data_IF_355197921036
#
_entry.id   IF_355197921036
#
_cell.length_a   1.000
_cell.length_b   1.000
_cell.length_c   1.000
_cell.angle_alpha   90.00
_cell.angle_beta   90.00
_cell.angle_gamma   90.00
#
_symmetry.space_group_name_H-M   'P 1'
#
loop_
_entity.id
_entity.type
_entity.pdbx_description
1 polymer ?
#
# COMPACT_ATOMS: atom_id res chain seq x y z
N UNK A 1 17.65 -7.28 4.60
CA UNK A 1 16.32 -7.23 4.22
C UNK A 1 16.24 -6.82 2.99
N UNK A 2 16.23 -5.22 3.03
CA UNK A 2 16.06 -4.98 1.25
C UNK A 2 17.19 -5.13 0.61
N UNK A 3 18.16 -6.00 0.54
CA UNK A 3 19.42 -6.63 -0.51
C UNK A 3 18.67 -8.28 -0.35
N UNK A 4 17.82 -9.15 0.64
CA UNK A 4 17.55 -10.07 0.34
C UNK A 4 15.93 -10.62 -0.85
N UNK A 5 15.36 -9.33 -0.79
CA UNK A 5 13.94 -9.30 -1.68
C UNK A 5 14.67 -8.71 -3.05
N UNK A 6 15.56 -7.86 -2.99
CA UNK A 6 16.34 -7.64 -4.60
C UNK A 6 16.73 -9.06 -5.04
N UNK A 7 17.83 -9.42 -4.37
CA UNK A 7 18.60 -10.48 -4.46
C UNK A 7 17.92 -12.09 -5.36
N UNK A 8 16.36 -12.20 -4.03
CA UNK A 8 15.62 -13.08 -4.22
C UNK A 8 14.62 -12.57 -5.70
N UNK A 9 14.29 -11.45 -6.07
CA UNK A 9 13.73 -11.21 -7.45
C UNK A 9 14.50 -11.27 -8.27
N UNK A 10 15.82 -10.93 -8.60
CA UNK A 10 17.09 -11.53 -9.46
C UNK A 10 17.31 -12.71 -10.02
N UNK A 11 17.20 -13.50 -8.90
CA UNK A 11 17.08 -14.98 -9.09
C UNK A 11 16.15 -15.32 -9.59
N UNK A 12 15.11 -15.23 -8.95
CA UNK A 12 13.84 -15.92 -8.98
C UNK A 12 12.73 -15.58 -10.03
N UNK A 13 13.09 -13.99 -10.52
CA UNK A 13 11.94 -13.23 -11.05
C UNK A 13 11.08 -13.23 -10.35
N UNK A 14 10.65 -13.20 -9.15
CA UNK A 14 9.63 -12.86 -8.14
C UNK A 14 10.10 -13.39 -6.60
N UNK A 15 8.91 -12.60 -5.89
CA UNK A 15 8.86 -13.13 -4.61
C UNK A 15 7.62 -13.15 -3.98
N UNK A 16 7.16 -13.93 -3.64
CA UNK A 16 5.80 -13.97 -2.09
C UNK A 16 6.09 -14.17 -0.72
N UNK A 17 5.66 -12.70 -0.50
CA UNK A 17 5.57 -12.11 0.42
C UNK A 17 4.11 -12.18 1.77
N UNK A 18 4.44 -12.34 3.01
CA UNK A 18 3.20 -12.24 4.01
C UNK A 18 3.25 -10.38 4.37
N UNK A 19 2.42 -9.53 4.31
CA UNK A 19 1.96 -8.42 4.83
C UNK A 19 1.79 -8.23 6.32
N UNK A 20 2.01 -7.45 7.01
CA UNK A 20 1.70 -6.87 8.21
C UNK A 20 1.11 -5.83 8.35
N UNK A 21 0.13 -5.51 9.56
CA UNK A 21 -0.66 -4.28 9.84
C UNK A 21 -1.67 -4.04 9.05
N UNK A 22 -2.30 -2.84 8.45
CA UNK A 22 -3.42 -2.55 8.51
C UNK A 22 -4.21 -1.51 7.21
N UNK A 23 -2.34 -1.19 7.23
CA UNK A 23 -2.35 0.23 6.03
C UNK A 23 -3.19 -0.16 4.50
N UNK A 24 -3.33 -1.23 4.21
CA UNK A 24 -3.57 -1.61 3.15
C UNK A 24 -4.90 -2.30 3.06
N UNK A 25 -5.82 -2.07 3.86
CA UNK A 25 -7.48 -2.64 4.07
C UNK A 25 -8.15 -1.74 2.99
N UNK A 26 -9.11 -2.30 2.67
CA UNK A 26 -9.56 -3.77 2.42
C UNK A 26 -9.36 -4.34 1.65
N UNK A 27 -7.92 -4.34 0.58
CA UNK A 27 -7.59 -4.60 -0.29
C UNK A 27 -6.67 -5.91 0.25
N UNK A 28 -5.92 -6.16 1.10
CA UNK A 28 -5.14 -6.88 1.72
C UNK A 28 -4.84 -7.15 3.19
N UNK A 29 -5.45 -8.25 3.78
CA UNK A 29 -5.44 -8.38 5.03
C UNK A 29 -4.54 -9.45 5.99
N UNK A 30 -3.96 -9.27 7.23
CA UNK A 30 -2.97 -9.22 7.36
C UNK A 30 -3.52 -10.94 7.85
N UNK A 31 -2.14 -11.82 7.96
CA UNK A 31 -2.67 -13.36 8.51
C UNK A 31 -3.25 -14.03 7.69
N UNK A 32 -4.25 -13.67 6.29
CA UNK A 32 -4.65 -14.02 5.41
C UNK A 32 -4.00 -14.05 3.53
N UNK A 33 -3.52 -12.59 3.63
CA UNK A 33 -3.28 -12.88 2.26
C UNK A 33 -1.67 -12.58 1.88
N UNK A 34 -1.18 -12.55 0.86
CA UNK A 34 0.55 -12.52 0.55
C UNK A 34 -0.47 -11.89 -0.86
N UNK A 35 1.16 -11.21 -1.27
CA UNK A 35 1.62 -10.58 -2.07
C UNK A 35 2.73 -11.04 -3.62
N UNK A 36 2.45 -10.83 -4.48
CA UNK A 36 3.29 -11.08 -5.13
C UNK A 36 4.32 -10.37 -5.66
N UNK A 37 5.76 -10.14 -5.52
CA UNK A 37 6.37 -9.12 -6.18
C UNK A 37 7.08 -9.20 -6.86
N UNK A 38 7.48 -8.32 -7.94
CA UNK A 38 8.13 -8.65 -8.97
C UNK A 38 9.44 -7.47 -9.02
N UNK A 39 10.54 -6.99 -9.95
CA UNK A 39 11.27 -6.05 -10.26
C UNK A 39 10.42 -4.83 -10.33
N UNK A 40 10.89 -3.51 -10.25
CA UNK A 40 10.06 -2.40 -9.75
C UNK A 40 10.40 -1.74 -11.56
N UNK A 41 9.86 -2.14 -12.68
CA UNK A 41 9.84 -1.80 -13.81
C UNK A 41 8.32 -0.72 -13.89
N UNK A 42 8.89 0.48 -14.88
CA UNK A 42 7.97 1.08 -15.39
C UNK A 42 6.86 1.47 -14.58
N UNK A 43 7.04 1.97 -13.33
CA UNK A 43 5.81 2.58 -11.78
C UNK A 43 5.08 3.80 -12.70
N UNK A 44 4.24 3.88 -11.99
CA UNK A 44 2.93 4.13 -12.66
C UNK A 44 1.72 4.49 -11.37
N UNK A 45 1.01 5.92 -11.27
CA UNK A 45 0.37 6.13 -10.53
C UNK A 45 -0.83 5.06 -10.20
N UNK A 46 -1.49 4.83 -8.95
CA UNK A 46 -1.61 3.31 -8.71
C UNK A 46 -1.32 2.19 -8.43
N UNK A 47 -0.27 2.14 -9.04
CA UNK A 47 0.78 1.24 -8.68
C UNK A 47 1.22 0.55 -6.85
N UNK A 48 0.90 -0.36 -6.75
CA UNK A 48 1.18 -1.39 -4.89
C UNK A 48 3.34 -1.50 -5.20
N UNK A 49 3.88 -0.57 -4.23
CA UNK A 49 5.40 -0.86 -4.01
C UNK A 49 5.68 -1.31 -2.79
N UNK A 50 6.66 -1.94 -2.53
CA UNK A 50 7.34 -2.42 -1.58
C UNK A 50 8.48 -1.30 -1.34
N UNK A 51 8.53 -0.36 -0.22
CA UNK A 51 9.75 0.64 -0.34
C UNK A 51 10.52 0.58 1.01
N UNK A 52 11.87 1.21 0.99
CA UNK A 52 11.76 1.70 2.33
C UNK A 52 12.10 2.75 3.11
N UNK A 53 11.75 3.16 4.33
CA UNK A 53 11.40 4.35 4.53
C UNK A 53 13.15 4.92 5.17
N UNK A 54 13.41 5.52 5.01
CA UNK A 54 14.90 6.67 5.84
C UNK A 54 14.72 5.82 6.83
N UNK A 55 14.15 5.46 7.81
CA UNK A 55 14.18 4.53 9.28
C UNK A 55 14.72 3.12 9.08
N UNK A 56 14.54 2.75 7.77
CA UNK A 56 14.90 1.34 7.79
C UNK A 56 13.92 0.73 7.77
N UNK A 57 12.48 0.70 7.86
CA UNK A 57 11.25 0.17 7.51
C UNK A 57 11.05 -0.07 6.34
N UNK A 58 10.70 -1.32 6.30
CA UNK A 58 9.72 -1.62 5.04
C UNK A 58 8.25 -1.42 4.95
N UNK A 59 7.71 -0.90 3.97
CA UNK A 59 6.21 -0.61 3.90
C UNK A 59 5.58 -0.89 2.53
N UNK A 60 4.82 -1.12 2.23
CA UNK A 60 3.94 -1.94 0.80
C UNK A 60 2.60 -0.92 1.37
N UNK A 61 2.56 0.22 -0.08
CA UNK A 61 1.73 1.26 -0.25
C UNK A 61 1.63 1.50 -1.31
N UNK A 62 0.59 2.37 -1.54
CA UNK A 62 0.31 2.74 -3.13
C UNK A 62 0.83 3.90 -4.07
N UNK A 63 1.37 4.55 -4.89
CA UNK A 63 1.93 5.35 -5.50
C UNK A 63 0.52 6.23 -5.86
N UNK A 64 0.55 7.33 -4.97
CA UNK A 64 -0.67 8.30 -5.29
C UNK A 64 -0.52 9.67 -6.01
N UNK A 65 1.01 9.58 -6.72
CA UNK A 65 1.66 10.93 -7.99
C UNK A 65 2.99 10.88 -7.62
N UNK A 66 3.37 11.04 -9.03
CA UNK A 66 4.50 11.17 -9.46
C UNK A 66 4.73 12.30 -10.06
N UNK A 67 5.92 12.98 -9.27
CA UNK A 67 6.26 14.23 -9.54
C UNK A 67 7.93 14.59 -9.41
N UNK A 68 8.54 15.56 -10.83
CA UNK A 68 10.11 15.45 -10.42
C UNK A 68 11.17 13.76 -9.97
N UNK A 69 10.86 12.87 -10.73
CA UNK A 69 11.46 11.70 -9.99
C UNK A 69 11.16 11.15 -8.72
N UNK A 70 10.29 11.78 -8.48
CA UNK A 70 9.66 11.73 -6.58
C UNK A 70 8.68 11.26 -6.33
N UNK A 71 8.08 9.99 -5.97
CA UNK A 71 6.69 9.37 -5.74
C UNK A 71 6.13 10.10 -4.13
N UNK A 72 5.13 10.07 -4.58
CA UNK A 72 4.37 9.97 -3.00
C UNK A 72 3.39 9.05 -2.67
N UNK A 73 3.76 8.46 -1.70
CA UNK A 73 2.47 7.35 -1.45
C UNK A 73 1.69 7.15 -0.16
N UNK A 74 1.19 6.19 -0.33
CA UNK A 74 -0.20 6.51 0.83
C UNK A 74 -0.54 4.60 1.02
N UNK A 75 -0.97 4.93 1.98
CA UNK A 75 -1.21 3.29 2.07
C UNK A 75 -3.08 3.12 2.00
N UNK A 76 -3.97 2.07 1.26
CA UNK A 76 -5.31 2.45 0.70
C UNK A 76 -5.82 2.51 2.11
N UNK A 77 -6.06 2.32 3.44
CA UNK A 77 -6.58 2.32 4.60
C UNK A 77 -6.22 3.89 5.44
N UNK A 78 -5.09 4.21 4.64
CA UNK A 78 -4.17 5.76 5.32
C UNK A 78 -4.67 7.06 4.78
N UNK A 79 -4.40 7.68 5.28
CA UNK A 79 -4.55 9.54 4.53
C UNK A 79 -3.49 10.12 4.64
N UNK A 80 -2.68 9.89 5.92
CA UNK A 80 -1.07 10.52 5.88
C UNK A 80 -0.41 10.27 4.68
N UNK A 81 0.28 11.54 3.67
CA UNK A 81 0.90 10.86 2.52
C UNK A 81 2.74 10.85 2.61
N UNK A 82 3.03 10.37 2.07
CA UNK A 82 4.48 10.29 2.75
C UNK A 82 5.13 10.23 1.01
N UNK A 83 5.51 11.70 0.81
CA UNK A 83 6.30 12.24 -0.14
C UNK A 83 7.67 12.05 -0.10
N UNK A 84 8.18 12.69 -1.41
CA UNK A 84 9.61 12.41 -1.62
C UNK A 84 10.53 11.07 -1.27
N UNK A 85 9.81 10.21 -1.80
CA UNK A 85 10.31 8.72 -1.75
C UNK A 85 10.91 8.71 -3.24
N UNK A 86 12.36 8.26 -3.50
CA UNK A 86 13.10 8.04 -4.27
C UNK A 86 12.79 7.18 -5.10
N UNK A 87 13.10 7.21 -6.22
CA UNK A 87 13.39 5.62 -6.87
C UNK A 87 13.98 4.49 -6.22
N UNK A 88 15.32 5.03 -5.53
CA UNK A 88 16.41 4.11 -4.99
C UNK A 88 15.91 3.40 -3.76
N UNK A 89 14.58 3.89 -3.11
CA UNK A 89 13.98 3.30 -1.66
C UNK A 89 13.10 2.24 -2.43
N UNK A 90 12.33 2.41 -3.69
CA UNK A 90 11.55 1.16 -4.25
C UNK A 90 12.22 -0.21 -4.31
N UNK A 91 12.18 -1.37 -3.67
CA UNK A 91 12.55 -2.53 -3.61
C UNK A 91 11.63 -3.42 -4.72
N UNK A 92 10.45 -3.32 -4.69
CA UNK A 92 9.41 -4.05 -5.96
C UNK A 92 8.23 -3.86 -5.78
N UNK A 93 7.72 -3.80 -7.22
CA UNK A 93 6.37 -3.93 -7.32
C UNK A 93 5.10 -5.11 -7.39
N UNK A 94 4.26 -4.27 -6.39
CA UNK A 94 3.29 -5.92 -6.58
C UNK A 94 2.90 -5.96 -8.08
N UNK A 95 2.81 -7.53 -8.34
CA UNK A 95 1.88 -7.39 -9.86
C UNK A 95 0.88 -8.26 -9.79
N UNK A 96 0.55 -9.08 -8.02
CA UNK A 96 -0.86 -9.26 -7.88
C UNK A 96 -0.37 -9.88 -6.24
N UNK A 97 -1.62 -10.39 -5.86
CA UNK A 97 -2.05 -10.54 -4.64
C UNK A 97 -3.01 -12.24 -4.54
N UNK A 98 -2.63 -12.94 -3.08
CA UNK A 98 -3.30 -14.20 -2.89
C UNK A 98 -4.24 -14.09 -1.95
N UNK A 99 -5.52 -13.79 -1.93
CA UNK A 99 -6.57 -14.20 -1.10
C UNK A 99 -6.60 -15.53 -0.32
N UNK A 100 -5.99 -16.47 0.41
CA UNK A 100 -6.06 -17.30 0.57
C UNK A 100 -5.09 -18.29 -0.86
N UNK A 101 -5.55 -19.22 -1.32
CA UNK A 101 -4.73 -19.76 -2.51
C UNK A 101 -5.29 -19.30 -4.06
N UNK A 102 -5.96 -18.05 -3.54
CA UNK A 102 -6.59 -17.63 -5.08
C UNK A 102 -5.93 -16.51 -5.27
N UNK A 103 -4.92 -16.55 -6.57
CA UNK A 103 -4.03 -15.34 -7.23
C UNK A 103 -5.34 -14.58 -7.70
N UNK A 104 -4.47 -13.34 -7.47
CA UNK A 104 -5.48 -11.96 -8.26
C UNK A 104 -4.33 -11.15 -8.52
N UNK A 105 -4.12 -11.35 -9.95
CA UNK A 105 -3.50 -10.47 -10.56
C UNK A 105 -3.64 -8.84 -10.57
N UNK A 106 -2.77 -8.00 -10.85
CA UNK A 106 -3.13 -6.25 -10.31
C UNK A 106 -3.48 -5.77 -12.04
N UNK A 107 -3.81 -7.10 -13.31
CA UNK A 107 -4.50 -6.53 -14.12
C UNK A 107 -5.97 -6.94 -14.47
N UNK A 108 -6.25 -7.89 -13.41
CA UNK A 108 -7.49 -8.15 -12.97
C UNK A 108 -8.71 -6.91 -12.73
N UNK A 109 -10.13 -7.12 -13.75
CA UNK A 109 -11.19 -5.79 -13.84
C UNK A 109 -11.59 -5.74 -12.29
N UNK A 110 -11.79 -6.30 -11.54
CA UNK A 110 -12.23 -6.72 -10.26
C UNK A 110 -11.48 -5.45 -9.23
N UNK A 111 -9.96 -6.17 -9.57
CA UNK A 111 -9.10 -4.86 -8.94
C UNK A 111 -9.05 -3.56 -9.63
N UNK A 112 -9.12 -3.39 -10.95
CA UNK A 112 -9.10 -2.50 -11.17
C UNK A 112 -10.06 -1.14 -11.37
N UNK A 113 -11.49 -2.09 -10.87
CA UNK A 113 -12.71 -1.56 -10.44
C UNK A 113 -12.24 -0.68 -8.85
N UNK A 114 -11.86 -1.91 -7.92
CA UNK A 114 -11.29 -1.37 -6.79
C UNK A 114 -10.53 0.05 -6.21
N UNK A 115 -9.51 -0.23 -7.66
CA UNK A 115 -8.42 0.86 -7.27
C UNK A 115 -9.03 2.12 -7.59
N UNK A 116 -9.63 2.33 -9.02
CA UNK A 116 -10.26 3.17 -9.11
C UNK A 116 -11.86 3.82 -8.16
N UNK A 117 -12.27 3.38 -7.34
CA UNK A 117 -13.38 3.74 -6.02
C UNK A 117 -12.50 4.18 -5.20
N UNK A 118 -11.27 3.43 -4.92
CA UNK A 118 -10.64 3.44 -3.94
C UNK A 118 -9.98 4.99 -4.16
N UNK A 119 -9.32 5.23 -5.37
CA UNK A 119 -8.56 6.80 -5.36
C UNK A 119 -9.24 7.71 -5.01
N UNK A 120 -10.68 7.30 -6.21
CA UNK A 120 -12.17 8.68 -6.71
C UNK A 120 -12.39 8.64 -4.78
N UNK A 121 -12.67 7.97 -4.10
CA UNK A 121 -13.51 8.02 -2.86
C UNK A 121 -12.32 8.76 -1.83
N UNK A 122 -11.33 8.85 -2.02
CA UNK A 122 -10.25 8.98 -1.05
C UNK A 122 -10.71 10.28 -0.28
N UNK A 123 -10.63 11.64 -1.21
CA UNK A 123 -11.01 12.98 -0.83
C UNK A 123 -12.30 13.28 0.60
N UNK A 124 -13.16 12.13 -0.04
CA UNK A 124 -14.51 12.07 0.77
C UNK A 124 -14.31 11.03 2.05
N UNK A 125 -13.50 10.43 2.09
CA UNK A 125 -12.97 9.20 3.00
C UNK A 125 -12.02 10.17 4.16
N UNK A 126 -11.52 11.50 3.64
CA UNK A 126 -10.71 11.59 4.33
C UNK A 126 -11.49 12.86 5.10
N UNK A 127 -12.35 13.57 4.39
CA UNK A 127 -13.21 14.69 4.97
C UNK A 127 -14.41 14.00 5.79
N UNK A 128 -14.84 12.54 6.02
CA UNK A 128 -15.44 12.07 6.82
C UNK A 128 -14.83 11.66 8.00
N UNK A 129 -13.34 11.09 7.94
CA UNK A 129 -12.28 10.53 8.87
C UNK A 129 -11.99 12.14 9.78
N UNK A 130 -12.40 13.23 9.09
CA UNK A 130 -12.11 14.43 9.91
C UNK A 130 -13.19 14.88 11.19
N UNK A 131 -14.36 14.84 10.33
CA UNK A 131 -15.87 14.73 11.06
C UNK A 131 -16.11 14.24 12.31
N UNK A 132 -15.30 12.97 12.01
CA UNK A 132 -15.71 11.93 13.32
C UNK A 132 -15.02 11.72 13.79
N UNK A 133 -13.56 12.48 14.21
CA UNK A 133 -12.39 12.19 14.97
C UNK A 133 -13.25 12.62 16.58
N UNK A 134 -14.07 14.78 16.23
CA UNK A 134 -14.51 14.96 17.39
C UNK A 134 -15.08 14.32 18.27
N UNK A 135 -16.30 13.43 17.31
CA UNK A 135 -17.19 12.45 18.10
C UNK A 135 -16.97 11.61 19.10
N UNK A 136 -15.62 10.70 18.72
CA UNK A 136 -15.08 9.48 18.74
C UNK A 136 -14.59 10.18 20.37
N UNK A 137 -13.66 11.30 20.20
CA UNK A 137 -12.86 11.95 20.86
C UNK A 137 -13.85 12.02 22.37
N UNK A 138 -15.27 12.71 22.07
CA UNK A 138 -16.10 13.18 23.07
C UNK A 138 -16.74 12.10 23.36
N UNK A 139 -17.26 10.82 22.98
CA UNK A 139 -18.13 9.71 23.50
C UNK A 139 -16.99 8.74 24.15
N UNK A 140 -15.44 8.75 23.83
CA UNK A 140 -14.99 8.11 25.07
C UNK A 140 -14.54 8.63 26.18
N UNK A 141 -14.71 10.23 26.43
CA UNK A 141 -14.22 11.18 27.10
C UNK A 141 -15.44 10.81 28.14
N UNK A 142 -17.10 10.43 27.85
CA UNK A 142 -18.45 10.28 28.27
C UNK A 142 -18.25 8.87 29.15
N UNK A 143 -17.71 7.77 28.60
CA UNK A 143 -17.58 6.53 28.64
C UNK A 143 -16.67 6.46 30.16
N UNK A 144 -16.30 7.21 30.34
CA UNK A 144 -15.01 7.34 31.68
C UNK A 144 -15.79 8.17 32.56
N UNK A 145 -16.45 8.15 32.63
CA UNK A 145 -17.09 8.96 33.64
C UNK A 145 -18.44 7.85 34.61
#
# INVERSE_FOLDING_TARGET
MKTDYKTAIDKFGFVIVSIKGTSMLPLLVESRDTVKLIAPNNLKVNDVVLYERITGELVLHRIIKIKDNKYVMCGDNQFVLEKNISKEQIIALMEGYYKKENYIPCTDLKYQKYVKRRVASRSFRHLLFIIERPFAYIYHKIKRK
#
